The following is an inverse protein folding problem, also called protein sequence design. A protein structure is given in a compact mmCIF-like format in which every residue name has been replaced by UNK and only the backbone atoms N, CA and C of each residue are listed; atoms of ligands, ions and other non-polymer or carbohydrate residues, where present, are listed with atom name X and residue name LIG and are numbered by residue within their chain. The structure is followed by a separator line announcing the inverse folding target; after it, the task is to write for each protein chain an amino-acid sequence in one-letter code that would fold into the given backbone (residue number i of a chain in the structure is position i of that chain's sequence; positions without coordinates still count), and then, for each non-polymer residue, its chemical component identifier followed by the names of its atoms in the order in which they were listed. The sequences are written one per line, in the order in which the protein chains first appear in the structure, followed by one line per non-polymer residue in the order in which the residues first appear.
data_IF_212789518594
#
_entry.id   IF_212789518594
#
_cell.length_a   1.000
_cell.length_b   1.000
_cell.length_c   1.000
_cell.angle_alpha   90.00
_cell.angle_beta   90.00
_cell.angle_gamma   90.00
#
_symmetry.space_group_name_H-M   'P 1'
#
loop_
_entity.id
_entity.type
_entity.pdbx_description
1 polymer ?
#
# COMPACT_ATOMS: atom_id res chain seq x y z
N UNK A 1 -6.67 -20.90 7.52
CA UNK A 1 -5.47 -20.98 6.78
C UNK A 1 -4.76 -22.15 7.02
N UNK A 2 -3.75 -22.31 6.43
CA UNK A 2 -2.75 -23.18 6.44
C UNK A 2 -1.00 -22.68 6.77
N UNK A 3 -1.11 -22.52 7.90
CA UNK A 3 0.09 -21.61 7.97
C UNK A 3 1.56 -22.09 7.98
N UNK A 4 1.37 -23.42 8.43
CA UNK A 4 2.81 -24.49 8.53
C UNK A 4 2.83 -25.50 8.04
N UNK A 5 1.83 -26.01 7.25
CA UNK A 5 1.67 -27.18 6.57
C UNK A 5 2.11 -26.70 4.46
N UNK A 6 3.51 -26.51 4.26
CA UNK A 6 3.18 -26.07 3.08
C UNK A 6 2.31 -27.17 2.36
N UNK A 7 2.72 -28.65 1.99
CA UNK A 7 2.56 -29.39 1.26
C UNK A 7 0.93 -29.22 0.86
N UNK A 8 0.10 -29.44 1.94
CA UNK A 8 -1.84 -29.35 1.70
C UNK A 8 -1.38 -27.81 1.18
N UNK A 9 -0.85 -26.99 1.33
CA UNK A 9 -1.36 -25.49 0.56
C UNK A 9 -1.18 -25.23 -0.76
N UNK A 10 0.20 -26.16 -1.29
CA UNK A 10 0.58 -26.93 -2.49
C UNK A 10 -1.01 -27.68 -3.25
N UNK A 11 -0.90 -28.06 -2.42
CA UNK A 11 -1.99 -29.47 -3.28
C UNK A 11 -3.54 -28.83 -3.68
N UNK A 12 -4.12 -27.81 -2.48
CA UNK A 12 -5.03 -27.31 -2.38
C UNK A 12 -4.84 -26.19 -4.05
N UNK A 13 -3.60 -25.56 -4.01
CA UNK A 13 -3.48 -24.07 -4.96
C UNK A 13 -3.49 -25.13 -6.48
N UNK A 14 -2.65 -26.00 -6.56
CA UNK A 14 -3.15 -27.22 -7.66
C UNK A 14 -4.19 -27.73 -7.93
N UNK A 15 -5.35 -28.26 -6.99
CA UNK A 15 -6.73 -28.01 -7.12
C UNK A 15 -7.84 -27.11 -7.44
N UNK A 16 -6.97 -25.87 -7.52
CA UNK A 16 -7.82 -24.17 -7.33
C UNK A 16 -8.56 -24.55 -6.18
N UNK A 17 -8.59 -25.14 -5.19
CA UNK A 17 -9.40 -25.11 -3.69
C UNK A 17 -9.47 -24.08 -2.73
N UNK A 18 -8.29 -22.54 -3.36
CA UNK A 18 -8.09 -21.89 -2.60
C UNK A 18 -9.13 -20.63 -2.95
N UNK A 19 -9.78 -20.41 -2.02
CA UNK A 19 -10.94 -19.06 -1.87
C UNK A 19 -10.31 -17.86 -2.59
N UNK A 20 -10.85 -16.85 -2.29
CA UNK A 20 -10.74 -15.88 -2.72
C UNK A 20 -10.29 -14.80 -1.87
N UNK A 21 -11.15 -15.42 -0.35
CA UNK A 21 -11.28 -14.93 0.96
C UNK A 21 -9.99 -15.71 1.67
N UNK A 22 -9.72 -16.92 1.49
CA UNK A 22 -8.29 -17.36 1.86
C UNK A 22 -6.96 -16.60 1.34
N UNK A 23 -6.90 -16.31 -0.03
CA UNK A 23 -5.97 -15.15 -0.65
C UNK A 23 -6.08 -14.20 0.18
N UNK A 24 -7.16 -13.72 0.18
CA UNK A 24 -6.66 -12.27 1.30
C UNK A 24 -6.47 -12.28 2.39
N UNK A 25 -6.47 -13.29 3.70
CA UNK A 25 -5.96 -13.47 5.07
C UNK A 25 -4.34 -14.17 4.48
N UNK A 26 -4.10 -14.43 3.76
CA UNK A 26 -2.34 -14.75 3.14
C UNK A 26 -1.62 -13.23 3.11
N UNK A 27 -2.20 -13.30 1.74
CA UNK A 27 -1.66 -11.54 1.84
C UNK A 27 -1.79 -10.40 3.10
N UNK A 28 -3.21 -10.62 3.33
CA UNK A 28 -3.02 -9.49 4.72
C UNK A 28 -2.03 -9.43 5.71
N UNK A 29 -1.71 -10.89 6.32
CA UNK A 29 -0.85 -11.59 7.64
C UNK A 29 0.55 -11.53 6.69
N UNK A 30 0.54 -11.63 4.94
CA UNK A 30 2.46 -10.89 4.90
C UNK A 30 2.74 -9.83 4.62
N UNK A 31 1.63 -9.14 4.82
CA UNK A 31 1.82 -7.65 4.78
C UNK A 31 2.07 -6.93 6.37
N UNK A 32 1.46 -7.76 7.08
CA UNK A 32 2.08 -7.10 8.55
C UNK A 32 3.14 -7.85 8.86
N UNK A 33 3.78 -9.08 8.58
CA UNK A 33 4.72 -9.60 8.65
C UNK A 33 5.87 -8.53 8.28
N UNK A 34 5.75 -8.10 6.72
CA UNK A 34 7.07 -7.58 6.38
C UNK A 34 6.77 -6.12 6.74
N UNK A 35 5.81 -5.37 7.10
CA UNK A 35 5.74 -4.42 7.60
C UNK A 35 6.42 -4.33 9.08
N UNK A 36 6.03 -5.40 9.91
CA UNK A 36 6.70 -5.29 11.54
C UNK A 36 8.43 -5.65 10.98
N UNK A 37 8.61 -6.59 9.96
CA UNK A 37 9.66 -6.98 9.86
C UNK A 37 10.89 -6.00 9.32
N UNK A 38 10.42 -4.97 8.52
CA UNK A 38 10.74 -3.43 7.80
C UNK A 38 11.16 -2.40 8.63
N UNK A 39 9.91 -2.32 9.91
CA UNK A 39 9.95 -1.30 10.53
C UNK A 39 10.47 -1.67 11.64
N UNK A 40 11.46 -2.82 11.94
CA UNK A 40 11.78 -3.26 13.44
C UNK A 40 13.14 -2.71 13.02
N UNK A 41 14.02 -2.73 11.88
CA UNK A 41 15.21 -2.49 11.41
C UNK A 41 15.93 -1.07 12.07
N UNK A 42 16.30 -0.26 13.01
CA UNK A 42 16.95 1.30 13.29
C UNK A 42 17.09 1.25 11.66
N UNK A 43 16.18 2.19 11.20
CA UNK A 43 16.36 3.17 10.13
C UNK A 43 16.44 5.00 10.70
N UNK A 44 17.15 5.58 10.24
CA UNK A 44 17.75 7.02 10.55
C UNK A 44 16.31 8.13 10.65
N UNK A 45 15.03 7.69 9.95
CA UNK A 45 14.23 8.38 9.53
C UNK A 45 13.43 8.94 10.83
N UNK A 46 13.58 8.27 11.80
CA UNK A 46 12.88 8.61 13.17
C UNK A 46 13.61 8.97 14.33
N UNK A 47 13.91 10.52 14.73
CA UNK A 47 14.61 10.21 16.29
C UNK A 47 13.94 9.86 17.78
N UNK A 48 12.55 10.79 17.68
CA UNK A 48 11.67 9.86 18.32
C UNK A 48 11.14 8.35 18.11
N UNK A 49 11.40 7.52 19.05
CA UNK A 49 11.05 6.14 18.90
C UNK A 49 9.73 6.06 19.11
N UNK A 50 8.86 7.04 20.06
CA UNK A 50 7.39 7.04 20.22
C UNK A 50 6.70 7.26 18.80
N UNK A 51 7.11 8.61 18.40
CA UNK A 51 6.40 8.73 17.10
C UNK A 51 7.00 7.43 15.53
N UNK A 52 8.25 6.61 15.88
CA UNK A 52 8.09 5.87 15.02
C UNK A 52 7.45 4.90 15.07
N UNK A 53 6.83 4.53 16.81
CA UNK A 53 6.12 3.66 17.11
C UNK A 53 4.77 3.85 16.62
N UNK A 54 4.07 4.86 16.75
CA UNK A 54 2.69 5.69 16.20
C UNK A 54 3.15 5.75 14.84
N UNK A 55 3.86 5.73 13.83
CA UNK A 55 4.14 5.67 12.13
C UNK A 55 3.66 4.15 11.47
N UNK A 56 4.49 2.98 12.97
CA UNK A 56 4.09 1.72 12.17
C UNK A 56 2.81 1.62 12.85
N UNK A 57 2.03 1.98 13.78
CA UNK A 57 0.44 1.78 14.03
C UNK A 57 -0.28 1.83 13.52
N UNK A 58 -0.03 3.23 12.84
CA UNK A 58 -1.19 3.96 12.16
C UNK A 58 -1.23 3.40 10.90
N UNK A 59 0.18 2.76 10.34
CA UNK A 59 0.36 2.25 9.12
C UNK A 59 -0.14 0.71 8.59
N UNK A 60 0.10 0.05 9.94
CA UNK A 60 -0.77 -1.19 10.20
C UNK A 60 -2.51 -0.82 9.85
N UNK A 61 -2.46 0.09 10.86
CA UNK A 61 -4.10 0.53 10.87
C UNK A 61 -4.57 0.46 9.34
N UNK A 62 -3.94 1.83 8.40
CA UNK A 62 -4.27 2.18 7.53
C UNK A 62 -4.31 0.83 6.49
N UNK A 63 -3.40 0.02 6.67
CA UNK A 63 -2.81 -1.28 5.15
C UNK A 63 -4.27 -1.70 5.60
N UNK A 64 -4.55 -2.53 6.70
CA UNK A 64 -5.51 -3.42 7.24
C UNK A 64 -6.46 -2.68 7.15
N UNK A 65 -6.98 -1.75 7.32
CA UNK A 65 -8.30 -0.79 6.79
C UNK A 65 -8.26 -0.82 4.80
N UNK A 66 -7.52 -0.30 4.44
CA UNK A 66 -7.48 -0.27 2.99
C UNK A 66 -7.62 -1.67 2.44
N UNK A 67 -6.86 -2.87 2.59
CA UNK A 67 -6.72 -4.10 2.08
C UNK A 67 -8.15 -4.91 1.74
N UNK A 68 -8.72 -4.36 3.72
CA UNK A 68 -10.08 -5.02 3.84
C UNK A 68 -11.38 -4.51 2.69
N UNK A 69 -11.51 -3.38 2.87
CA UNK A 69 -11.79 -2.22 1.82
C UNK A 69 -11.74 -2.91 0.27
N UNK A 70 -9.94 -3.04 -0.19
CA UNK A 70 -10.05 -3.67 -1.51
C UNK A 70 -11.33 -5.28 -1.77
N UNK A 71 -11.05 -5.92 -0.49
CA UNK A 71 -11.57 -7.44 -0.31
C UNK A 71 -13.01 -7.05 -0.64
N UNK A 72 -13.63 -5.95 0.46
CA UNK A 72 -15.16 -5.84 0.59
C UNK A 72 -15.43 -5.05 -0.97
N UNK A 73 -14.66 -4.84 -1.39
CA UNK A 73 -14.90 -4.08 -3.27
C UNK A 73 -15.18 -5.34 -3.86
N UNK A 74 -14.59 -6.43 -4.25
CA UNK A 74 -14.00 -7.12 -5.12
C UNK A 74 -15.35 -8.68 -4.65
N UNK A 75 -15.63 -8.46 -3.52
CA UNK A 75 -16.75 -9.64 -2.77
C UNK A 75 -18.14 -9.18 -3.25
N UNK A 76 -18.61 -7.84 -3.74
CA UNK A 76 -19.44 -7.02 -3.71
C UNK A 76 -19.82 -7.11 -5.55
N UNK A 77 -18.24 -6.87 -6.27
CA UNK A 77 -18.62 -7.78 -7.81
C UNK A 77 -18.52 -8.99 -8.20
N UNK A 78 -17.73 -9.54 -8.73
CA UNK A 78 -17.71 -10.78 -9.43
C UNK A 78 -16.84 -11.85 -8.23
N UNK A 79 -16.26 -11.38 -7.22
CA UNK A 79 -15.54 -12.13 -6.69
C UNK A 79 -14.82 -12.76 -6.79
N UNK A 80 -14.17 -12.69 -7.75
CA UNK A 80 -12.83 -13.80 -9.12
C UNK A 80 -11.53 -12.03 -8.47
N UNK A 81 -10.88 -13.64 -8.91
CA UNK A 81 -9.09 -12.68 -8.86
C UNK A 81 -8.77 -11.66 -8.04
N UNK A 82 -9.30 -11.69 -6.37
CA UNK A 82 -9.18 -10.56 -6.14
C UNK A 82 -6.77 -10.22 -5.97
N UNK A 83 -6.46 -11.52 -5.55
CA UNK A 83 -5.03 -11.29 -5.68
C UNK A 83 -4.73 -10.88 -7.08
N UNK A 84 -4.70 -11.14 -7.89
CA UNK A 84 -4.80 -10.57 -9.23
C UNK A 84 -4.75 -8.97 -9.43
N UNK A 85 -6.16 -8.70 -9.33
CA UNK A 85 -6.45 -7.34 -9.12
C UNK A 85 -5.40 -6.60 -8.30
N UNK A 86 -5.35 -7.12 -6.99
CA UNK A 86 -4.59 -6.22 -6.17
C UNK A 86 -3.38 -5.91 -6.89
N UNK A 87 -2.54 -6.91 -7.04
CA UNK A 87 -0.72 -6.70 -7.29
C UNK A 87 -0.75 -6.15 -8.94
N UNK A 88 -1.62 -6.49 -9.81
CA UNK A 88 -2.10 -5.64 -10.56
C UNK A 88 -1.94 -3.83 -10.32
N UNK A 89 -3.64 -3.66 -9.69
CA UNK A 89 -3.61 -2.55 -9.49
C UNK A 89 -2.86 -1.47 -8.89
N UNK A 90 -2.11 -2.37 -7.50
CA UNK A 90 -1.73 -1.95 -7.03
C UNK A 90 0.12 -1.41 -7.20
N UNK A 91 0.47 -1.83 -8.43
CA UNK A 91 1.76 -1.87 -8.64
C UNK A 91 1.46 -0.63 -9.61
N UNK A 92 0.59 -0.75 -10.16
CA UNK A 92 0.72 0.44 -11.51
C UNK A 92 0.29 1.53 -10.66
N UNK A 93 -0.34 1.60 -9.62
CA UNK A 93 -0.27 3.32 -8.88
C UNK A 93 0.88 3.65 -7.99
N UNK A 94 1.57 2.25 -7.40
CA UNK A 94 2.58 2.80 -7.06
C UNK A 94 4.04 3.04 -7.85
N UNK A 95 3.97 2.56 -9.02
CA UNK A 95 4.80 3.10 -10.21
C UNK A 95 4.76 4.50 -10.61
N UNK A 96 3.26 4.84 -10.45
CA UNK A 96 3.28 6.31 -10.68
C UNK A 96 3.19 7.14 -9.38
N UNK A 97 2.78 6.44 -8.53
CA UNK A 97 3.20 7.71 -7.38
C UNK A 97 5.04 7.65 -7.46
N UNK A 98 5.76 6.65 -7.66
CA UNK A 98 7.22 6.70 -7.04
C UNK A 98 7.96 7.69 -8.72
N UNK A 99 7.35 7.68 -9.54
CA UNK A 99 7.37 8.60 -10.87
C UNK A 99 7.11 10.34 -10.39
N UNK A 100 6.07 10.37 -9.72
CA UNK A 100 5.78 11.69 -9.26
C UNK A 100 6.67 12.41 -7.97
N UNK A 101 7.00 11.40 -7.37
CA UNK A 101 7.64 11.66 -6.13
C UNK A 101 9.43 11.53 -6.71
N UNK A 102 9.77 11.08 -7.54
CA UNK A 102 10.84 11.39 -8.22
C UNK A 102 11.17 12.38 -8.57
N UNK A 103 10.02 12.64 -9.26
CA UNK A 103 10.38 14.09 -10.61
C UNK A 103 10.12 14.97 -9.24
N UNK A 104 9.18 15.07 -8.23
CA UNK A 104 9.27 16.58 -7.25
C UNK A 104 10.57 16.31 -6.05
N UNK A 105 11.10 14.85 -6.02
CA UNK A 105 12.66 15.19 -5.39
C UNK A 105 13.40 15.54 -6.32
N UNK A 106 13.81 15.31 -7.23
CA UNK A 106 14.67 15.92 -8.00
C UNK A 106 14.54 17.54 -8.82
N UNK A 107 13.44 18.15 -8.88
CA UNK A 107 12.87 19.41 -9.00
C UNK A 107 13.68 19.46 -7.88
N UNK A 108 13.43 19.28 -6.76
CA UNK A 108 13.66 20.05 -5.26
C UNK A 108 15.20 20.08 -4.96
N UNK A 109 15.66 18.96 -5.45
CA UNK A 109 17.29 18.82 -5.14
C UNK A 109 17.89 20.12 -6.07
N UNK A 110 17.74 20.30 -7.29
CA UNK A 110 18.11 20.83 -8.52
C UNK A 110 17.91 22.70 -8.11
N UNK A 111 16.48 23.05 -7.85
CA UNK A 111 16.42 24.23 -7.12
C UNK A 111 17.34 24.13 -5.76
N UNK A 112 17.43 23.19 -4.65
CA UNK A 112 18.33 23.64 -3.79
C UNK A 112 19.46 24.06 -3.84
N UNK A 113 20.34 22.96 -5.17
CA UNK A 113 21.73 23.40 -5.82
C UNK A 113 21.81 25.27 -5.74
N UNK A 114 20.71 25.32 -6.43
CA UNK A 114 20.83 26.80 -7.15
C UNK A 114 20.16 28.23 -6.33
N UNK A 115 19.64 28.26 -5.02
CA UNK A 115 18.89 28.73 -4.40
C UNK A 115 20.04 29.24 -2.94
N UNK A 116 20.24 30.37 -2.25
CA UNK A 116 21.01 30.42 -1.18
C UNK A 116 21.17 29.84 -0.67
N UNK A 117 22.16 29.28 0.09
CA UNK A 117 22.06 28.33 1.06
C UNK A 117 21.35 28.35 2.81
N UNK A 118 20.76 29.53 2.99
CA UNK A 118 20.25 29.89 4.75
C UNK A 118 18.92 29.14 3.77
N UNK A 119 18.17 29.39 2.98
CA UNK A 119 16.76 29.11 2.25
C UNK A 119 16.84 27.48 2.92
N UNK A 120 17.26 26.58 2.11
CA UNK A 120 17.61 25.37 2.06
C UNK A 120 17.47 24.72 3.08
N UNK A 121 18.14 25.11 3.90
CA UNK A 121 18.35 25.20 5.77
C UNK A 121 17.25 24.72 6.09
N UNK A 122 16.13 26.23 6.42
CA UNK A 122 15.27 26.01 7.09
C UNK A 122 14.32 25.44 6.58
N UNK A 123 13.99 25.23 5.24
CA UNK A 123 13.03 23.97 4.57
C UNK A 123 13.04 22.10 4.89
N UNK A 124 14.59 22.20 5.03
CA UNK A 124 15.32 20.82 5.16
C UNK A 124 14.88 20.53 6.75
N UNK A 125 15.37 21.24 7.80
CA UNK A 125 14.53 21.49 9.09
C UNK A 125 13.02 21.54 9.13
N UNK A 126 12.50 21.42 8.56
CA UNK A 126 10.89 21.67 8.17
C UNK A 126 10.41 20.36 7.72
N UNK A 127 11.59 19.64 6.46
CA UNK A 127 10.69 18.70 6.03
C UNK A 127 11.27 17.55 6.31
N UNK A 128 12.78 17.28 7.46
CA UNK A 128 13.48 15.89 8.45
C UNK A 128 12.70 15.85 9.37
N UNK A 129 11.67 16.58 10.28
CA UNK A 129 11.76 16.38 11.44
C UNK A 129 10.43 15.26 11.62
N UNK A 130 10.25 14.70 12.63
CA UNK A 130 10.06 13.39 12.47
C UNK A 130 8.44 13.43 12.34
N UNK A 131 7.84 14.67 13.23
CA UNK A 131 6.07 15.42 12.87
C UNK A 131 6.20 14.95 11.31
N UNK A 132 6.96 15.73 10.67
CA UNK A 132 6.60 15.64 9.03
C UNK A 132 6.40 14.41 8.51
N UNK A 133 7.69 13.39 8.88
CA UNK A 133 7.61 12.58 7.97
C UNK A 133 6.42 11.51 8.52
N UNK A 134 6.07 11.72 9.77
CA UNK A 134 4.88 10.77 10.26
C UNK A 134 3.65 11.49 9.68
N UNK A 135 3.56 12.94 9.26
CA UNK A 135 2.20 13.64 8.69
C UNK A 135 1.99 12.98 7.24
N UNK A 136 3.45 13.75 6.26
CA UNK A 136 4.02 12.51 5.24
C UNK A 136 3.53 11.13 4.79
N UNK A 137 4.24 10.12 6.03
CA UNK A 137 3.55 9.08 5.51
C UNK A 137 2.28 8.71 5.71
N UNK A 138 1.30 9.05 6.71
CA UNK A 138 0.10 8.94 6.76
C UNK A 138 -0.75 8.99 5.50
N UNK A 139 -0.29 10.67 4.70
CA UNK A 139 -1.05 11.24 4.09
C UNK A 139 -0.75 10.33 2.42
N UNK A 140 0.10 9.73 2.37
CA UNK A 140 0.97 9.12 1.37
C UNK A 140 0.14 7.43 1.28
N UNK A 141 0.14 7.01 2.50
CA UNK A 141 -0.98 5.74 2.12
C UNK A 141 -2.25 6.34 2.46
N UNK A 142 -2.63 7.15 2.72
CA UNK A 142 -4.46 7.72 2.28
C UNK A 142 -4.45 7.52 1.06
N UNK A 143 -3.61 8.17 0.15
CA UNK A 143 -3.33 9.02 -1.01
C UNK A 143 -3.51 7.56 -1.91
N UNK A 144 -2.62 6.66 -1.78
CA UNK A 144 -2.38 5.54 -2.28
C UNK A 144 -3.63 4.49 -2.31
N UNK A 145 -4.07 4.06 -0.90
CA UNK A 145 -5.47 3.51 -0.66
C UNK A 145 -6.42 4.17 -1.57
N UNK A 146 -6.59 5.43 -1.42
CA UNK A 146 -7.75 6.29 -2.17
C UNK A 146 -7.94 5.79 -4.21
N UNK A 147 -6.55 5.96 -4.59
CA UNK A 147 -6.18 5.88 -5.78
C UNK A 147 -6.91 4.42 -6.48
N UNK A 148 -6.48 2.97 -5.17
CA UNK A 148 -6.26 2.03 -5.66
C UNK A 148 -7.92 1.40 -5.47
N UNK A 149 -8.40 2.02 -4.29
CA UNK A 149 -10.10 1.82 -4.15
C UNK A 149 -11.05 2.62 -5.42
N UNK A 150 -10.29 3.25 -5.70
CA UNK A 150 -11.19 4.05 -7.04
C UNK A 150 -11.02 3.37 -7.86
N UNK A 151 -9.93 2.35 -8.64
CA UNK A 151 -9.31 1.57 -9.85
C UNK A 151 -10.33 0.46 -9.21
N UNK A 152 -10.28 -0.13 -8.21
CA UNK A 152 -11.16 -1.56 -7.95
C UNK A 152 -12.90 -1.32 -8.31
N UNK A 153 -13.25 -0.15 -7.69
CA UNK A 153 -14.28 0.13 -7.92
C UNK A 153 -14.50 0.10 -9.77
N UNK A 154 -14.14 0.39 -10.35
CA UNK A 154 -14.11 0.48 -12.05
C UNK A 154 -14.46 -0.36 -12.26
N UNK A 155 -12.89 -1.20 -12.03
CA UNK A 155 -13.06 -2.44 -12.28
C UNK A 155 -14.35 -3.61 -12.44
N UNK A 156 -14.93 -3.35 -11.12
CA UNK A 156 -16.27 -4.29 -10.45
C UNK A 156 -17.36 -3.65 -11.74
N UNK A 157 -17.54 -2.02 -11.97
CA UNK A 157 -18.56 -1.98 -12.26
C UNK A 157 -18.27 -2.53 -13.86
N UNK A 158 -17.34 -2.81 -14.49
CA UNK A 158 -17.46 -3.04 -15.52
C UNK A 158 -17.33 -4.12 -15.89
N UNK A 159 -17.52 -5.32 -14.99
CA UNK A 159 -17.58 -6.59 -14.86
C UNK A 159 -19.11 -7.26 -14.65
N UNK A 160 -19.86 -6.33 -13.68
CA UNK A 160 -21.27 -6.18 -13.62
C UNK A 160 -22.09 -6.08 -15.09
N UNK A 161 -21.68 -4.72 -15.65
CA UNK A 161 -22.50 -4.51 -17.29
C UNK A 161 -22.19 -5.59 -18.51
N UNK A 162 -20.86 -6.03 -18.24
CA UNK A 162 -20.17 -7.09 -19.39
C UNK A 162 -21.39 -8.59 -19.20
N UNK A 163 -21.08 -8.39 -17.96
CA UNK A 163 -22.18 -9.95 -17.56
C UNK A 163 -23.70 -9.44 -18.14
N UNK A 164 -24.20 -8.85 -17.83
CA UNK A 164 -25.84 -8.36 -18.07
C UNK A 164 -25.85 -8.04 -19.77
N UNK A 165 -24.56 -7.92 -20.34
CA UNK A 165 -24.62 -7.83 -22.39
C UNK A 165 -24.97 -9.06 -22.98
N UNK A 166 -24.34 -10.33 -21.94
CA UNK A 166 -23.52 -11.31 -22.35
C UNK A 166 -24.93 -12.58 -21.68
N UNK A 167 -26.05 -12.24 -21.36
CA UNK A 167 -26.71 -12.72 -20.53
C UNK A 167 -28.53 -12.64 -21.89
#
# INVERSE_FOLDING_TARGET
MIWFDIKNLEEKLIKNEISERTGYHYLLAFLIIITLAISGKETADFTSQILRFLDIIIGLIITIWGTGKLFEINNKGNNRDFLKRYFSLCFVHTLRIVIVVFLITLLYNLVAEFMLVDYSKYLDNLLKNDISELVFNILFQIVFYFLVIRSFKKVNRFSENTEAISA
#
